data_IF_957461477191
#
_entry.id   IF_957461477191
#
_cell.length_a   1.000
_cell.length_b   1.000
_cell.length_c   1.000
_cell.angle_alpha   90.00
_cell.angle_beta   90.00
_cell.angle_gamma   90.00
#
_symmetry.space_group_name_H-M   'P 1'
#
loop_
_entity.id
_entity.type
_entity.pdbx_description
1 polymer ?
#
# COMPACT_ATOMS: atom_id res chain seq x y z
N UNK A 1 7.04 -9.60 -23.76
CA UNK A 1 7.80 -10.65 -22.73
C UNK A 1 6.50 -11.08 -22.30
N UNK A 2 7.16 -13.04 -22.59
CA UNK A 2 5.58 -13.65 -22.14
C UNK A 2 4.93 -13.54 -20.78
N UNK A 3 3.83 -13.53 -20.78
CA UNK A 3 2.63 -13.55 -19.47
C UNK A 3 3.34 -14.54 -18.15
N UNK A 4 3.89 -15.50 -18.52
CA UNK A 4 4.80 -16.81 -17.47
C UNK A 4 5.95 -15.93 -17.03
N UNK A 5 6.77 -15.25 -17.44
CA UNK A 5 7.72 -14.10 -17.07
C UNK A 5 7.72 -12.95 -16.05
N UNK A 6 6.30 -12.39 -16.72
CA UNK A 6 5.81 -11.58 -15.50
C UNK A 6 5.10 -11.81 -14.43
N UNK A 7 4.62 -12.48 -14.35
CA UNK A 7 4.06 -13.55 -13.02
C UNK A 7 5.16 -13.94 -12.28
N UNK A 8 6.46 -14.59 -12.57
CA UNK A 8 7.54 -15.41 -11.86
C UNK A 8 8.41 -14.01 -11.55
N UNK A 9 8.75 -12.75 -12.18
CA UNK A 9 8.92 -11.82 -12.14
C UNK A 9 7.96 -11.01 -10.60
N UNK A 10 7.04 -11.02 -10.60
CA UNK A 10 6.02 -10.23 -9.23
C UNK A 10 6.18 -11.32 -8.23
N UNK A 11 6.01 -12.64 -8.51
CA UNK A 11 6.05 -13.64 -7.48
C UNK A 11 7.39 -13.61 -6.73
N UNK A 12 8.78 -13.52 -7.67
CA UNK A 12 9.95 -13.18 -6.99
C UNK A 12 10.06 -11.97 -5.79
N UNK A 13 9.53 -11.03 -6.49
CA UNK A 13 9.39 -9.74 -5.81
C UNK A 13 9.31 -9.97 -4.54
N UNK A 14 7.88 -10.37 -4.13
CA UNK A 14 6.94 -10.70 -3.25
C UNK A 14 7.80 -11.32 -2.06
N UNK A 15 8.27 -12.74 -2.57
CA UNK A 15 9.05 -13.41 -2.42
C UNK A 15 10.45 -13.13 -1.32
N UNK A 16 10.97 -12.46 -2.05
CA UNK A 16 12.15 -11.08 -2.05
C UNK A 16 11.77 -10.73 -0.53
N UNK A 17 10.35 -10.27 -0.42
CA UNK A 17 10.09 -9.16 1.29
C UNK A 17 10.58 -10.56 2.24
N UNK A 18 9.35 -11.84 1.77
CA UNK A 18 8.50 -12.13 2.78
C UNK A 18 9.59 -13.72 3.57
N UNK A 19 10.49 -13.93 2.41
CA UNK A 19 12.10 -15.45 2.78
C UNK A 19 12.60 -14.44 3.50
N UNK A 20 13.33 -13.06 3.59
CA UNK A 20 13.78 -12.64 4.93
C UNK A 20 13.54 -12.38 6.42
N UNK A 21 12.21 -11.48 5.69
CA UNK A 21 11.34 -11.43 6.86
C UNK A 21 10.69 -13.01 7.71
N UNK A 22 10.57 -13.83 6.93
CA UNK A 22 10.47 -15.21 7.73
C UNK A 22 11.53 -15.73 8.47
N UNK A 23 12.61 -15.76 8.02
CA UNK A 23 13.82 -16.31 8.35
C UNK A 23 14.45 -15.38 9.78
N UNK A 24 13.89 -14.40 9.89
CA UNK A 24 13.83 -13.29 11.10
C UNK A 24 13.19 -13.81 12.10
N UNK A 25 11.80 -13.93 11.73
CA UNK A 25 11.25 -14.73 12.60
C UNK A 25 11.33 -15.78 13.51
N UNK A 26 11.71 -16.72 12.46
CA UNK A 26 11.96 -18.03 13.02
C UNK A 26 13.52 -18.20 13.69
N UNK A 27 14.02 -16.98 14.08
CA UNK A 27 15.10 -17.32 14.69
C UNK A 27 15.60 -16.72 15.85
N UNK A 28 16.71 -16.59 16.69
CA UNK A 28 17.09 -15.48 17.53
C UNK A 28 16.89 -13.88 17.46
N UNK A 29 15.97 -13.41 18.01
CA UNK A 29 16.04 -12.15 18.59
C UNK A 29 16.87 -11.05 18.99
N UNK A 30 18.12 -11.12 18.14
CA UNK A 30 19.34 -10.38 18.67
C UNK A 30 19.21 -9.33 17.65
N UNK A 31 19.62 -8.19 18.32
CA UNK A 31 19.60 -5.99 17.67
C UNK A 31 20.34 -5.88 16.43
N UNK A 32 21.57 -7.10 16.51
CA UNK A 32 22.74 -7.20 15.05
C UNK A 32 21.92 -8.33 14.00
N UNK A 33 21.30 -8.76 14.11
CA UNK A 33 20.72 -10.14 13.28
C UNK A 33 19.64 -9.10 12.50
N UNK A 34 18.49 -8.89 13.32
CA UNK A 34 17.52 -7.65 12.14
C UNK A 34 18.13 -6.24 11.58
N UNK A 35 19.34 -5.95 11.97
CA UNK A 35 20.26 -5.16 10.96
C UNK A 35 20.56 -6.12 10.11
N UNK A 36 20.88 -7.28 9.80
CA UNK A 36 21.63 -8.16 8.66
C UNK A 36 20.24 -8.03 8.23
N UNK A 37 19.44 -8.93 8.43
CA UNK A 37 18.00 -9.30 7.74
C UNK A 37 17.68 -8.40 6.83
N UNK A 38 17.35 -7.41 7.77
CA UNK A 38 17.04 -6.02 6.83
C UNK A 38 17.76 -5.65 5.61
N UNK A 39 19.24 -5.50 5.86
CA UNK A 39 19.94 -5.04 4.82
C UNK A 39 19.97 -6.36 3.77
N UNK A 40 19.90 -7.89 3.95
CA UNK A 40 19.99 -8.71 3.20
C UNK A 40 18.27 -8.17 2.21
N UNK A 41 17.18 -7.86 2.74
CA UNK A 41 15.96 -7.74 2.11
C UNK A 41 15.96 -6.84 1.14
N UNK A 42 16.83 -5.56 1.60
CA UNK A 42 16.87 -4.64 1.03
C UNK A 42 17.57 -4.52 -0.25
N UNK A 43 18.85 -5.71 -0.16
CA UNK A 43 19.88 -5.90 -1.19
C UNK A 43 19.16 -6.68 -2.29
N UNK A 44 18.56 -7.53 -1.53
CA UNK A 44 18.17 -9.22 -2.61
C UNK A 44 16.25 -8.20 -3.32
N UNK A 45 15.97 -7.04 -2.73
CA UNK A 45 14.40 -6.41 -3.74
C UNK A 45 14.71 -5.25 -4.35
N UNK A 46 15.91 -4.73 -4.29
CA UNK A 46 16.77 -3.99 -5.58
C UNK A 46 17.70 -4.65 -6.54
N UNK A 47 17.80 -5.22 -6.24
CA UNK A 47 18.55 -6.47 -7.04
C UNK A 47 17.37 -7.33 -8.43
N UNK A 48 16.51 -7.85 -7.64
CA UNK A 48 15.34 -8.34 -8.55
C UNK A 48 14.90 -6.75 -8.89
N UNK A 49 14.79 -5.74 -8.65
CA UNK A 49 14.25 -5.10 -9.14
C UNK A 49 14.52 -4.32 -10.17
N UNK A 50 16.20 -4.08 -10.47
CA UNK A 50 17.18 -3.59 -11.38
C UNK A 50 16.96 -4.96 -12.43
N UNK A 51 16.73 -5.87 -12.70
CA UNK A 51 17.13 -7.54 -13.36
C UNK A 51 15.37 -6.86 -13.98
N UNK A 52 14.45 -6.68 -13.38
CA UNK A 52 13.09 -6.27 -13.81
C UNK A 52 13.17 -5.43 -14.74
N UNK A 53 13.42 -4.37 -14.28
CA UNK A 53 13.51 -3.15 -15.14
C UNK A 53 14.17 -3.34 -16.16
N UNK A 54 15.80 -4.20 -16.57
CA UNK A 54 15.99 -4.13 -17.63
C UNK A 54 15.73 -5.33 -18.72
N UNK A 55 14.92 -6.15 -17.84
CA UNK A 55 13.81 -6.87 -18.62
C UNK A 55 12.51 -6.19 -19.35
N UNK A 56 12.05 -5.48 -18.79
CA UNK A 56 11.47 -4.97 -19.73
C UNK A 56 11.25 -3.52 -20.33
N UNK A 57 12.69 -3.01 -20.31
CA UNK A 57 12.95 -1.77 -21.12
C UNK A 57 14.07 -2.39 -22.31
N UNK A 58 14.67 -3.80 -22.43
CA UNK A 58 15.79 -3.99 -23.25
C UNK A 58 14.84 -4.44 -24.51
N UNK A 59 13.96 -4.21 -24.75
CA UNK A 59 13.17 -5.27 -26.17
C UNK A 59 13.19 -4.13 -27.37
N UNK A 60 12.65 -4.64 -28.24
CA UNK A 60 12.17 -4.29 -29.67
C UNK A 60 11.40 -2.87 -29.83
N UNK A 61 10.97 -1.82 -30.06
CA UNK A 61 9.98 -0.96 -29.65
C UNK A 61 9.29 -1.39 -31.45
N UNK A 62 8.11 -1.74 -31.17
CA UNK A 62 7.02 -1.48 -32.78
C UNK A 62 6.08 -0.15 -32.38
N UNK A 63 5.93 0.23 -33.28
CA UNK A 63 4.66 1.48 -33.72
C UNK A 63 3.41 1.24 -33.34
N UNK A 64 3.13 0.11 -33.86
CA UNK A 64 1.71 -0.68 -33.46
C UNK A 64 1.73 -1.29 -31.89
N UNK A 65 2.61 -2.24 -31.10
CA UNK A 65 2.56 -2.42 -29.68
C UNK A 65 2.84 -1.32 -28.91
N UNK A 66 3.25 -0.08 -29.28
CA UNK A 66 3.18 1.02 -28.20
C UNK A 66 2.14 1.35 -28.04
N UNK A 67 1.13 1.52 -28.95
CA UNK A 67 -0.21 2.20 -28.75
C UNK A 67 -0.83 1.28 -27.76
N UNK A 68 -1.11 0.04 -28.10
CA UNK A 68 -1.58 -0.74 -26.90
C UNK A 68 -0.61 -1.29 -25.67
N UNK A 69 0.34 -0.90 -25.57
CA UNK A 69 1.06 -0.90 -24.58
C UNK A 69 0.83 0.14 -23.46
N UNK A 70 0.60 1.19 -24.38
CA UNK A 70 0.23 3.06 -23.36
C UNK A 70 -0.94 3.04 -22.95
N UNK A 71 -2.25 2.05 -23.87
CA UNK A 71 -3.38 1.84 -23.25
C UNK A 71 -3.55 1.12 -22.06
N UNK A 72 -2.68 0.04 -22.11
CA UNK A 72 -2.86 -1.05 -20.81
C UNK A 72 -1.96 -0.75 -19.29
N UNK A 73 -0.87 0.15 -19.86
CA UNK A 73 0.00 1.16 -18.66
C UNK A 73 -1.22 2.42 -18.08
N UNK A 74 -2.02 3.00 -19.11
CA UNK A 74 -2.86 3.92 -18.28
C UNK A 74 -3.73 3.14 -17.51
N UNK A 75 -4.32 2.29 -17.77
CA UNK A 75 -5.82 1.21 -17.26
C UNK A 75 -4.57 0.29 -15.91
N UNK A 76 -3.39 0.14 -15.97
CA UNK A 76 -2.67 -0.32 -14.43
C UNK A 76 -2.31 0.81 -13.76
N UNK A 77 -2.11 1.94 -14.35
CA UNK A 77 -1.68 3.48 -13.41
C UNK A 77 -3.26 3.73 -12.75
N UNK A 78 -4.19 3.83 -13.32
CA UNK A 78 -5.22 3.72 -12.77
C UNK A 78 -5.94 2.82 -11.66
N UNK A 79 -5.29 2.04 -11.71
CA UNK A 79 -5.89 0.86 -10.79
C UNK A 79 -4.90 0.90 -9.04
N UNK A 80 -3.61 1.52 -10.08
CA UNK A 80 -2.66 2.08 -8.42
C UNK A 80 -3.08 3.51 -8.21
N UNK A 81 -4.03 4.34 -8.93
CA UNK A 81 -4.30 5.34 -8.52
C UNK A 81 -5.65 5.47 -7.43
N UNK A 82 -6.51 4.66 -7.71
CA UNK A 82 -7.60 4.07 -7.08
C UNK A 82 -7.27 3.43 -5.82
N UNK A 83 -6.16 2.33 -5.83
CA UNK A 83 -5.69 1.93 -4.76
C UNK A 83 -4.96 2.99 -3.89
N UNK A 84 -4.41 4.00 -4.19
CA UNK A 84 -3.59 5.06 -3.41
C UNK A 84 -4.67 5.79 -2.74
N UNK A 85 -5.60 6.43 -3.75
CA UNK A 85 -6.85 7.45 -3.07
C UNK A 85 -7.49 6.77 -1.39
N UNK A 86 -7.85 5.33 -1.95
CA UNK A 86 -8.34 5.29 -0.47
C UNK A 86 -7.06 4.46 0.77
N UNK A 87 -6.32 4.15 0.43
CA UNK A 87 -5.30 4.02 1.09
C UNK A 87 -4.90 5.09 1.98
N UNK A 88 -4.07 6.24 1.09
CA UNK A 88 -3.25 7.42 1.97
C UNK A 88 -4.97 7.75 2.68
N UNK A 89 -6.39 7.92 2.17
CA UNK A 89 -7.41 8.42 2.69
C UNK A 89 -7.43 8.09 4.24
N UNK A 90 -7.83 6.64 4.31
CA UNK A 90 -7.77 5.93 5.85
C UNK A 90 -6.85 6.02 6.48
N UNK A 91 -5.81 6.16 5.92
CA UNK A 91 -4.69 6.49 7.31
C UNK A 91 -4.67 7.99 7.97
N UNK A 92 -5.12 9.03 6.91
CA UNK A 92 -5.35 9.80 7.52
C UNK A 92 -6.42 10.25 8.37
N UNK A 93 -7.63 9.47 8.25
CA UNK A 93 -9.16 9.49 8.81
C UNK A 93 -8.69 8.31 10.20
N UNK A 94 -7.91 7.66 10.24
CA UNK A 94 -7.63 6.70 11.45
C UNK A 94 -6.73 7.21 12.28
N UNK A 95 -5.95 8.25 12.20
CA UNK A 95 -5.29 9.57 12.77
C UNK A 95 -6.35 10.11 13.52
N UNK A 96 -7.30 10.67 12.77
CA UNK A 96 -8.11 11.70 13.18
C UNK A 96 -9.29 11.30 14.29
N UNK A 97 -9.33 10.10 13.55
CA UNK A 97 -10.45 9.01 14.53
C UNK A 97 -10.38 8.60 15.93
N UNK A 98 -8.96 8.24 15.75
CA UNK A 98 -8.08 8.11 17.06
C UNK A 98 -7.92 8.95 18.03
N UNK A 99 -7.41 10.19 17.58
CA UNK A 99 -7.45 11.62 18.50
C UNK A 99 -8.95 11.55 19.10
N UNK A 100 -9.98 11.79 18.25
CA UNK A 100 -11.40 12.22 18.80
C UNK A 100 -12.18 10.92 19.30
N UNK A 101 -12.00 9.93 19.24
CA UNK A 101 -12.31 8.69 20.12
C UNK A 101 -11.62 8.60 21.12
N UNK A 102 -10.25 9.05 21.38
CA UNK A 102 -9.82 8.89 22.72
C UNK A 102 -10.58 10.03 23.63
N UNK A 103 -10.58 11.35 23.06
CA UNK A 103 -11.78 12.56 24.03
C UNK A 103 -12.80 12.48 24.19
N UNK A 104 -13.74 11.76 22.84
CA UNK A 104 -14.54 11.49 23.16
C UNK A 104 -14.94 10.55 24.47
N UNK A 105 -14.16 9.35 24.51
CA UNK A 105 -14.31 8.59 25.62
C UNK A 105 -14.27 8.61 27.27
N UNK A 106 -13.03 10.13 27.01
CA UNK A 106 -12.96 10.88 28.21
C UNK A 106 -13.58 12.17 28.85
N UNK A 107 -14.35 12.35 28.17
CA UNK A 107 -14.96 13.34 28.08
C UNK A 107 -16.69 12.38 28.42
N UNK A 108 -17.00 11.27 28.29
CA UNK A 108 -18.04 10.27 28.19
C UNK A 108 -17.85 9.36 30.00
N UNK A 109 -16.00 9.45 30.06
CA UNK A 109 -15.99 8.92 31.54
C UNK A 109 -16.96 9.96 33.03
N UNK A 110 -16.53 11.70 32.27
CA UNK A 110 -16.98 12.73 33.22
C UNK A 110 -18.27 13.02 33.20
N UNK A 111 -19.26 13.09 32.19
CA UNK A 111 -20.70 13.23 31.34
C UNK A 111 -21.14 12.80 30.83
N UNK A 112 -21.89 11.06 31.14
CA UNK A 112 -22.87 10.11 30.02
C UNK A 112 -23.53 11.14 29.25
N UNK A 113 -23.98 12.41 29.23
CA UNK A 113 -24.71 13.13 28.37
C UNK A 113 -24.23 13.81 27.22
N UNK A 114 -22.61 13.88 27.19
CA UNK A 114 -22.08 14.34 25.80
C UNK A 114 -21.69 13.34 25.47
N UNK A 115 -21.95 12.01 25.32
CA UNK A 115 -21.89 11.25 24.33
C UNK A 115 -22.10 11.30 23.02
N UNK A 116 -23.33 11.84 22.88
CA UNK A 116 -23.99 11.87 21.59
C UNK A 116 -23.44 12.88 20.69
N UNK A 117 -22.57 13.98 21.36
CA UNK A 117 -22.06 15.47 20.69
C UNK A 117 -20.75 14.42 20.29
N UNK A 118 -19.86 13.81 21.32
CA UNK A 118 -19.04 13.60 20.89
C UNK A 118 -18.46 12.66 19.67
N UNK A 119 -19.74 11.82 19.62
CA UNK A 119 -19.94 11.13 18.34
C UNK A 119 -20.03 11.19 17.06
N UNK A 120 -20.27 12.88 17.43
CA UNK A 120 -21.03 13.50 15.91
C UNK A 120 -19.29 14.02 15.31
N UNK A 121 -17.98 14.41 15.96
CA UNK A 121 -17.08 14.45 15.90
C UNK A 121 -16.16 13.28 15.25
N UNK A 122 -16.00 11.99 15.99
CA UNK A 122 -16.05 10.87 15.26
C UNK A 122 -16.40 10.81 14.06
N UNK A 123 -17.58 10.84 13.62
CA UNK A 123 -18.39 10.65 12.47
C UNK A 123 -18.24 11.26 11.38
N UNK A 124 -17.54 12.85 11.58
CA UNK A 124 -16.82 13.56 11.16
C UNK A 124 -15.59 13.38 9.98
N UNK A 125 -14.64 12.89 11.44
CA UNK A 125 -13.39 12.55 10.70
C UNK A 125 -13.26 10.96 9.92
N UNK A 126 -14.32 10.08 10.24
CA UNK A 126 -14.63 9.32 9.28
C UNK A 126 -14.79 9.27 7.99
N UNK A 127 -15.84 10.60 7.75
CA UNK A 127 -16.04 11.15 5.94
C UNK A 127 -14.69 11.59 5.49
N UNK A 128 -13.86 10.93 6.26
CA UNK A 128 -12.43 11.65 5.31
C UNK A 128 -12.18 10.49 4.42
N UNK A 129 -12.41 8.81 5.34
CA UNK A 129 -11.95 7.79 4.39
C UNK A 129 -13.30 7.52 3.62
N UNK A 130 -14.49 8.12 3.49
CA UNK A 130 -15.55 7.61 2.81
C UNK A 130 -15.27 8.52 1.34
N UNK A 131 -14.51 9.57 1.29
CA UNK A 131 -14.22 10.52 0.21
C UNK A 131 -13.54 9.98 -0.40
N UNK A 132 -12.20 9.28 0.23
CA UNK A 132 -11.20 8.46 -0.55
C UNK A 132 -11.82 7.46 -1.43
N UNK A 133 -12.51 6.98 -0.63
CA UNK A 133 -13.30 5.42 -1.43
C UNK A 133 -14.55 5.87 -2.39
N UNK A 134 -14.97 7.02 -2.77
CA UNK A 134 -15.85 7.78 -3.76
C UNK A 134 -14.78 7.51 -4.83
N UNK A 135 -13.70 8.82 -4.30
CA UNK A 135 -12.76 8.97 -5.29
C UNK A 135 -12.34 7.54 -6.01
N UNK A 136 -11.82 6.46 -6.01
CA UNK A 136 -11.55 5.38 -6.12
C UNK A 136 -12.63 5.15 -6.90
N UNK A 137 -13.77 4.86 -6.43
CA UNK A 137 -15.09 4.17 -7.27
C UNK A 137 -15.06 5.27 -8.76
N UNK A 138 -14.37 6.61 -8.14
CA UNK A 138 -14.90 7.47 -9.59
C UNK A 138 -13.21 6.96 -10.61
N UNK A 139 -12.61 6.63 -10.18
CA UNK A 139 -11.44 6.81 -10.90
C UNK A 139 -11.48 4.77 -11.47
N UNK A 140 -12.46 4.01 -10.95
CA UNK A 140 -12.91 2.87 -11.56
C UNK A 140 -13.83 2.65 -12.61
N UNK A 141 -14.31 3.83 -12.75
CA UNK A 141 -15.79 4.07 -13.61
C UNK A 141 -15.51 4.66 -14.60
#
# INVERSE_FOLDING_TARGET
MQMITKIILIAALILSIFIPFMAFLLGERKKGRLKTTLAINITMFFAILVIADIMLFGGSVNAAETAEAAASTAEGLRYIAAALSTGMSTIGAGIAVASSASAALGALSEDSSVMGKALIFVALAEGVALYGLLISFIILN
#
